data_IF_258780470344
#
_entry.id   IF_258780470344
#
_cell.length_a   1.000
_cell.length_b   1.000
_cell.length_c   1.000
_cell.angle_alpha   90.00
_cell.angle_beta   90.00
_cell.angle_gamma   90.00
#
_symmetry.space_group_name_H-M   'P 1'
#
loop_
_entity.id
_entity.type
_entity.pdbx_description
1 polymer ?
#
# COMPACT_ATOMS: atom_id res chain seq x y z
N UNK A 1 25.76 5.36 -14.66
CA UNK A 1 27.03 5.83 -15.60
C UNK A 1 26.70 6.26 -16.43
N UNK A 2 26.74 6.96 -17.04
CA UNK A 2 26.47 7.86 -18.63
C UNK A 2 27.53 7.59 -19.64
N UNK A 3 27.07 7.01 -20.84
CA UNK A 3 28.49 6.91 -21.72
C UNK A 3 28.71 8.32 -22.63
N UNK A 4 29.36 8.34 -23.44
CA UNK A 4 29.81 9.14 -24.34
C UNK A 4 28.98 9.51 -25.18
N UNK A 5 27.74 8.93 -25.78
CA UNK A 5 26.78 9.08 -27.00
C UNK A 5 25.57 9.39 -25.91
N UNK A 6 25.50 9.92 -24.78
CA UNK A 6 24.71 10.75 -23.88
C UNK A 6 23.02 9.51 -23.49
N UNK A 7 23.59 8.15 -23.76
CA UNK A 7 22.40 7.17 -23.34
C UNK A 7 22.67 7.13 -21.94
N UNK A 8 21.60 7.26 -20.61
CA UNK A 8 21.61 6.75 -19.66
C UNK A 8 21.00 5.50 -19.44
N UNK A 9 22.35 4.54 -19.59
CA UNK A 9 21.97 3.03 -19.05
C UNK A 9 21.60 2.46 -18.08
N UNK A 10 21.03 3.09 -17.21
CA UNK A 10 20.88 3.33 -15.54
C UNK A 10 19.58 3.65 -15.37
N UNK A 11 18.46 3.34 -16.05
CA UNK A 11 17.05 3.55 -15.00
C UNK A 11 17.26 2.33 -13.75
N UNK A 12 17.64 3.17 -12.44
CA UNK A 12 17.80 2.18 -11.06
C UNK A 12 16.11 1.69 -11.19
N UNK A 13 15.48 0.89 -10.65
CA UNK A 13 14.30 0.39 -10.33
C UNK A 13 13.95 1.25 -9.07
N UNK A 14 12.94 1.84 -9.41
CA UNK A 14 12.23 2.44 -8.81
C UNK A 14 11.53 1.65 -7.64
N UNK A 15 12.03 1.16 -6.54
CA UNK A 15 11.74 0.39 -5.13
C UNK A 15 10.98 1.02 -4.29
N UNK A 16 9.86 0.73 -4.26
CA UNK A 16 8.96 1.19 -3.03
C UNK A 16 8.77 0.30 -2.16
N UNK A 17 9.52 0.57 -0.76
CA UNK A 17 9.71 -0.13 0.29
C UNK A 17 8.82 0.86 1.38
N UNK A 18 8.10 -0.56 2.09
CA UNK A 18 7.18 -0.22 3.10
C UNK A 18 7.45 -1.25 4.29
N UNK A 19 8.27 -0.64 5.13
CA UNK A 19 8.39 -1.39 6.19
C UNK A 19 7.78 -0.57 7.20
N UNK A 20 7.41 -1.72 8.51
CA UNK A 20 6.96 -1.40 10.12
C UNK A 20 7.29 -2.39 10.86
N UNK A 21 7.51 -2.38 11.97
CA UNK A 21 8.39 -2.39 12.78
C UNK A 21 7.35 -2.55 14.33
N UNK A 22 6.81 -3.35 15.21
CA UNK A 22 5.98 -3.82 16.31
C UNK A 22 6.48 -4.80 17.02
N UNK A 23 6.28 -4.20 18.61
CA UNK A 23 6.32 -4.96 19.82
C UNK A 23 4.89 -5.55 20.16
N UNK A 24 4.65 -6.71 19.80
CA UNK A 24 3.24 -6.97 20.84
C UNK A 24 3.35 -8.18 21.46
N UNK A 25 2.40 -8.42 22.69
CA UNK A 25 2.38 -9.37 23.72
C UNK A 25 0.73 -10.34 23.38
N UNK A 26 0.76 -11.21 22.65
CA UNK A 26 0.10 -12.10 21.93
C UNK A 26 -0.64 -13.25 23.08
N UNK A 27 -1.50 -14.35 23.03
CA UNK A 27 -1.85 -15.52 23.77
C UNK A 27 -2.13 -16.08 22.70
N UNK A 28 -1.99 -17.06 23.16
CA UNK A 28 -2.04 -18.85 21.84
C UNK A 28 -3.53 -18.66 20.98
N UNK A 29 -3.02 -18.96 20.12
CA UNK A 29 -4.74 -19.08 19.68
C UNK A 29 -5.66 -17.69 19.04
N UNK A 30 -5.03 -17.21 20.28
CA UNK A 30 -5.41 -15.32 19.98
C UNK A 30 -5.24 -14.55 18.76
N UNK A 31 -6.58 -13.98 17.74
CA UNK A 31 -6.21 -13.05 17.08
C UNK A 31 -6.00 -11.61 17.42
N UNK A 32 -4.94 -10.75 16.60
CA UNK A 32 -4.33 -9.44 17.35
C UNK A 32 -4.60 -8.41 15.90
N UNK A 33 -5.54 -7.65 15.74
CA UNK A 33 -4.84 -6.66 15.11
C UNK A 33 -3.77 -5.74 15.11
N UNK A 34 -2.71 -5.81 14.22
CA UNK A 34 -1.65 -5.19 14.74
C UNK A 34 -1.79 -3.72 14.55
N UNK A 35 -2.43 -3.29 13.31
CA UNK A 35 -2.68 -2.44 12.50
C UNK A 35 -3.40 -2.15 11.18
N UNK A 36 -3.17 -1.25 10.74
CA UNK A 36 -3.65 -0.75 9.26
C UNK A 36 -3.29 0.51 8.84
N UNK A 37 -3.77 0.74 7.38
CA UNK A 37 -3.78 1.92 6.60
C UNK A 37 -4.80 2.26 5.73
N UNK A 38 -5.25 3.00 6.12
CA UNK A 38 -6.50 3.94 5.32
C UNK A 38 -5.92 5.33 4.29
N UNK A 39 -6.12 4.82 3.12
CA UNK A 39 -5.51 6.00 1.94
C UNK A 39 -6.41 6.38 0.74
N UNK A 40 -6.94 7.69 1.23
CA UNK A 40 -7.82 8.05 0.49
C UNK A 40 -7.02 9.06 -0.45
N UNK A 41 -7.13 8.51 -2.27
CA UNK A 41 -7.06 9.60 -3.10
C UNK A 41 -8.24 10.11 -3.83
N UNK A 42 -8.46 11.72 -3.76
CA UNK A 42 -8.89 12.59 -4.78
C UNK A 42 -8.31 13.15 -5.56
N UNK A 43 -8.68 12.81 -7.12
CA UNK A 43 -8.20 12.91 -8.42
C UNK A 43 -9.75 14.19 -8.77
N UNK A 44 -9.63 15.53 -8.81
CA UNK A 44 -9.97 16.55 -9.46
C UNK A 44 -9.59 16.87 -11.19
N UNK A 45 -10.27 16.75 -12.13
CA UNK A 45 -10.05 16.80 -13.36
C UNK A 45 -10.46 17.80 -13.81
N UNK A 46 -10.34 19.19 -14.28
CA UNK A 46 -11.16 19.92 -14.83
C UNK A 46 -10.64 20.22 -16.43
N UNK A 47 -11.70 19.68 -17.40
CA UNK A 47 -11.39 19.75 -18.80
C UNK A 47 -12.23 21.36 -19.69
N UNK A 48 -11.93 21.89 -20.60
CA UNK A 48 -12.92 23.22 -20.97
C UNK A 48 -12.08 23.95 -21.85
N UNK A 49 -13.11 24.33 -22.22
CA UNK A 49 -12.58 25.76 -23.45
C UNK A 49 -11.82 26.38 -22.81
N UNK A 50 -10.62 26.93 -23.45
CA UNK A 50 -9.96 28.26 -22.78
C UNK A 50 -10.82 29.34 -22.85
N UNK A 51 -10.72 30.24 -22.25
CA UNK A 51 -11.18 31.65 -21.81
C UNK A 51 -12.93 31.70 -21.50
N UNK A 52 -13.67 30.92 -22.12
CA UNK A 52 -14.73 30.09 -21.81
C UNK A 52 -15.44 29.94 -20.75
N UNK A 53 -14.12 28.86 -20.13
CA UNK A 53 -14.77 27.94 -18.92
C UNK A 53 -14.32 28.45 -17.80
N UNK A 54 -13.71 29.79 -17.90
CA UNK A 54 -13.66 30.79 -16.44
C UNK A 54 -14.45 31.95 -16.74
N UNK A 55 -15.44 32.05 -17.94
CA UNK A 55 -17.05 33.26 -17.45
C UNK A 55 -17.40 33.18 -16.39
N UNK A 56 -17.47 34.26 -15.69
CA UNK A 56 -18.89 34.42 -14.87
C UNK A 56 -19.99 34.10 -15.20
N UNK A 57 -20.91 33.32 -14.36
CA UNK A 57 -22.18 32.87 -14.80
C UNK A 57 -22.30 31.84 -15.73
N UNK A 58 -21.65 31.76 -16.71
CA UNK A 58 -21.39 30.91 -17.65
C UNK A 58 -20.75 30.02 -17.70
N UNK A 59 -19.46 29.79 -17.39
CA UNK A 59 -18.21 28.77 -17.34
C UNK A 59 -18.31 27.53 -17.35
N UNK A 60 -19.29 27.23 -16.42
CA UNK A 60 -19.84 25.85 -16.15
C UNK A 60 -20.70 25.26 -16.82
N UNK A 61 -21.12 25.83 -18.50
CA UNK A 61 -21.88 25.50 -19.43
C UNK A 61 -20.46 24.57 -19.89
N UNK A 62 -19.00 25.14 -20.31
CA UNK A 62 -17.86 24.86 -21.05
C UNK A 62 -16.64 24.56 -20.32
N UNK A 63 -17.23 23.74 -19.29
CA UNK A 63 -16.02 22.93 -18.86
C UNK A 63 -16.91 21.77 -18.14
N UNK A 64 -16.47 20.96 -18.10
CA UNK A 64 -16.53 18.98 -17.60
C UNK A 64 -15.70 19.05 -16.23
N UNK A 65 -15.79 18.54 -15.38
CA UNK A 65 -15.42 18.64 -13.47
C UNK A 65 -15.60 16.89 -13.92
N UNK A 66 -14.21 15.91 -13.93
CA UNK A 66 -14.45 15.01 -13.14
C UNK A 66 -14.21 14.66 -11.82
N UNK A 67 -14.39 14.20 -11.08
CA UNK A 67 -14.10 13.83 -9.59
C UNK A 67 -13.82 12.29 -9.55
N UNK A 68 -13.01 11.59 -9.01
CA UNK A 68 -12.49 10.84 -8.90
C UNK A 68 -12.15 10.53 -6.94
N UNK A 69 -12.93 9.35 -6.70
CA UNK A 69 -12.30 9.08 -5.18
C UNK A 69 -12.21 7.94 -4.77
N UNK A 70 -10.97 7.28 -4.45
CA UNK A 70 -10.24 6.06 -4.48
C UNK A 70 -10.16 5.92 -2.58
N UNK A 71 -10.62 4.88 -2.29
CA UNK A 71 -10.34 4.67 -0.80
C UNK A 71 -9.69 3.03 -0.65
N UNK A 72 -8.82 3.01 -0.19
CA UNK A 72 -8.10 2.01 -0.49
C UNK A 72 -7.80 1.66 1.44
N UNK A 73 -8.30 0.67 1.62
CA UNK A 73 -8.00 0.13 3.42
C UNK A 73 -7.21 -1.64 3.26
N UNK A 74 -6.42 -1.55 4.45
CA UNK A 74 -5.47 -2.01 4.32
C UNK A 74 -5.36 -2.76 6.54
N UNK A 75 -5.98 -3.94 6.50
CA UNK A 75 -5.77 -4.41 7.72
C UNK A 75 -4.99 -5.49 7.95
N UNK A 76 -3.93 -5.90 9.03
CA UNK A 76 -3.03 -6.36 9.54
C UNK A 76 -3.49 -7.22 10.32
N UNK A 77 -3.51 -8.74 10.10
CA UNK A 77 -4.19 -9.77 11.46
C UNK A 77 -2.64 -10.71 11.64
N UNK A 78 -2.67 -10.95 12.82
CA UNK A 78 -1.89 -11.88 13.35
C UNK A 78 -2.53 -12.74 14.85
N UNK A 79 -2.51 -14.11 13.96
CA UNK A 79 -2.86 -15.21 15.12
C UNK A 79 -1.42 -15.90 15.54
N UNK A 80 -1.31 -15.80 16.54
CA UNK A 80 -0.11 -17.05 16.57
C UNK A 80 -0.19 -18.53 17.53
N UNK A 81 0.16 -19.33 17.03
CA UNK A 81 0.45 -20.59 17.62
C UNK A 81 1.80 -21.37 18.07
N UNK A 82 1.58 -21.58 19.30
CA UNK A 82 2.25 -22.72 20.25
C UNK A 82 2.46 -23.92 18.84
N UNK A 83 3.39 -24.36 18.75
CA UNK A 83 3.53 -25.49 17.88
C UNK A 83 4.81 -26.40 18.95
N UNK A 84 4.19 -27.11 19.84
CA UNK A 84 5.03 -27.93 20.70
C UNK A 84 5.44 -28.98 19.74
N UNK A 85 6.80 -29.23 19.34
CA UNK A 85 7.60 -30.00 19.34
C UNK A 85 7.95 -30.58 20.50
N UNK A 86 7.51 -30.93 21.34
CA UNK A 86 8.08 -31.88 22.64
C UNK A 86 9.67 -32.00 22.13
N UNK A 87 10.60 -31.59 23.38
CA UNK A 87 11.78 -32.75 23.08
C UNK A 87 11.58 -34.42 23.52
N UNK A 88 10.65 -34.82 23.45
CA UNK A 88 10.02 -35.86 23.92
C UNK A 88 9.49 -36.19 22.39
N UNK A 89 8.88 -35.60 21.36
CA UNK A 89 8.31 -36.15 20.24
C UNK A 89 9.49 -36.69 19.52
N UNK A 90 10.66 -35.01 19.54
CA UNK A 90 11.87 -35.17 18.79
C UNK A 90 13.01 -36.62 19.51
N UNK A 91 12.73 -36.93 20.47
CA UNK A 91 13.71 -37.88 20.81
C UNK A 91 12.96 -39.53 20.77
N UNK A 92 11.21 -39.64 20.29
CA UNK A 92 10.39 -40.25 19.84
C UNK A 92 10.74 -40.70 18.34
N UNK A 93 11.12 -39.98 16.97
CA UNK A 93 11.59 -40.16 16.03
C UNK A 93 13.18 -40.85 15.63
N UNK A 94 14.23 -40.32 16.69
CA UNK A 94 15.44 -40.39 16.56
C UNK A 94 15.46 -41.96 17.15
N UNK A 95 14.55 -42.71 17.60
CA UNK A 95 14.36 -44.31 18.27
C UNK A 95 13.92 -45.33 16.84
N UNK A 96 13.39 -44.42 15.59
CA UNK A 96 12.55 -45.36 14.46
C UNK A 96 13.42 -45.84 13.54
#
# INVERSE_FOLDING_TARGET
VKDRNGVVLSSAPNVDIRQASSLVRATDGSTIVLGGLIQNTVSNTERGIPLLKDMPLLGSFFKGVARIKKRTELVIFITPHLVGGTVADAMRTDRS
#
